data_IF_777086330935
#
_entry.id   IF_777086330935
#
_cell.length_a   1.000
_cell.length_b   1.000
_cell.length_c   1.000
_cell.angle_alpha   90.00
_cell.angle_beta   90.00
_cell.angle_gamma   90.00
#
_symmetry.space_group_name_H-M   'P 1'
#
loop_
_entity.id
_entity.type
_entity.pdbx_description
1 polymer ?
#
# COMPACT_ATOMS: atom_id res chain seq x y z
N UNK A 1 -4.72 -3.38 -33.79
CA UNK A 1 -5.49 -1.83 -33.29
C UNK A 1 -6.01 -1.26 -34.51
N UNK A 2 -7.33 -1.10 -34.82
CA UNK A 2 -8.34 -0.65 -34.93
C UNK A 2 -8.69 0.53 -34.61
N UNK A 3 -9.24 1.47 -34.48
CA UNK A 3 -10.46 1.82 -33.71
C UNK A 3 -11.33 1.66 -33.56
N UNK A 4 -12.22 1.76 -32.76
CA UNK A 4 -14.13 1.37 -32.74
C UNK A 4 -14.98 2.46 -33.64
N UNK A 5 -14.52 3.73 -33.97
CA UNK A 5 -15.05 3.94 -35.03
C UNK A 5 -15.03 3.15 -36.49
N UNK A 6 -13.98 2.39 -36.85
CA UNK A 6 -13.44 1.55 -37.71
C UNK A 6 -14.30 0.11 -38.12
N UNK A 7 -14.27 -0.34 -36.04
CA UNK A 7 -14.57 -2.16 -36.70
C UNK A 7 -15.84 -2.31 -35.60
N UNK A 8 -16.32 -0.89 -35.48
CA UNK A 8 -17.38 -1.06 -34.34
C UNK A 8 -17.86 -2.98 -33.10
N UNK A 9 -16.47 -2.95 -32.67
CA UNK A 9 -16.34 -4.03 -31.99
C UNK A 9 -15.55 -3.86 -30.89
N UNK A 10 -15.48 -4.67 -29.65
CA UNK A 10 -14.88 -4.87 -28.48
C UNK A 10 -14.19 -6.09 -28.81
N UNK A 11 -13.14 -6.35 -29.66
CA UNK A 11 -12.48 -7.71 -29.47
C UNK A 11 -11.58 -7.42 -28.84
N UNK A 12 -10.89 -8.38 -27.80
CA UNK A 12 -9.32 -8.32 -26.59
C UNK A 12 -8.41 -8.45 -27.72
N UNK A 13 -8.29 -8.97 -28.76
CA UNK A 13 -7.28 -9.08 -29.60
C UNK A 13 -6.90 -7.41 -30.34
N UNK A 14 -7.85 -6.94 -30.54
CA UNK A 14 -7.76 -5.30 -31.18
C UNK A 14 -7.94 -4.34 -30.14
N UNK A 15 -7.38 -4.53 -28.37
CA UNK A 15 -7.39 -3.47 -27.79
C UNK A 15 -6.17 -4.08 -27.13
N UNK A 16 -5.54 -2.43 -26.50
CA UNK A 16 -4.54 -2.36 -26.03
C UNK A 16 -4.65 -1.55 -24.54
N UNK A 17 -4.19 -1.41 -23.62
CA UNK A 17 -3.75 -0.89 -22.24
C UNK A 17 -2.83 0.48 -22.38
N UNK A 18 -3.49 1.33 -22.80
CA UNK A 18 -2.51 3.20 -22.52
C UNK A 18 -2.17 3.38 -21.18
N UNK A 19 -1.44 4.16 -21.17
CA UNK A 19 -1.21 5.05 -19.79
C UNK A 19 -1.81 6.48 -20.08
N UNK A 20 -2.02 7.65 -19.27
CA UNK A 20 -2.76 8.53 -19.82
C UNK A 20 -1.98 9.49 -20.96
N UNK A 21 -0.33 9.27 -20.66
CA UNK A 21 0.57 10.28 -21.72
C UNK A 21 0.36 9.42 -23.20
N UNK A 22 0.80 7.96 -23.08
CA UNK A 22 0.46 7.34 -23.98
C UNK A 22 -0.25 7.20 -25.20
N UNK A 23 -1.67 7.67 -24.08
CA UNK A 23 -2.99 7.01 -25.02
C UNK A 23 -3.09 8.83 -25.63
N UNK A 24 -2.97 9.73 -24.96
CA UNK A 24 -2.46 11.16 -25.14
C UNK A 24 -1.90 11.37 -26.69
N UNK A 25 -0.68 11.02 -26.47
CA UNK A 25 0.19 10.83 -28.29
C UNK A 25 -0.48 10.25 -29.06
N UNK A 26 -1.07 8.65 -28.63
CA UNK A 26 -1.76 7.90 -29.74
C UNK A 26 -2.91 8.68 -30.18
N UNK A 27 -3.66 9.56 -29.66
CA UNK A 27 -4.90 9.91 -30.06
C UNK A 27 -4.15 11.03 -30.64
N UNK A 28 -3.69 11.70 -30.40
CA UNK A 28 -2.95 13.19 -31.10
C UNK A 28 -1.94 12.44 -32.53
N UNK A 29 -1.61 11.40 -32.64
CA UNK A 29 -1.33 10.68 -33.42
C UNK A 29 0.28 10.50 -33.85
N UNK A 30 0.69 11.20 -32.51
CA UNK A 30 2.18 11.44 -31.99
C UNK A 30 3.12 10.16 -32.14
N UNK A 31 2.23 9.08 -31.27
CA UNK A 31 2.52 7.79 -31.28
C UNK A 31 2.07 6.71 -32.30
N UNK A 32 3.06 6.42 -33.25
CA UNK A 32 2.46 5.43 -33.99
C UNK A 32 2.50 3.85 -33.48
N UNK A 33 0.93 3.72 -34.68
CA UNK A 33 0.32 2.31 -34.02
C UNK A 33 1.60 0.95 -33.90
N UNK A 34 2.59 1.20 -34.89
CA UNK A 34 3.81 0.32 -34.76
C UNK A 34 4.54 -0.19 -33.56
N UNK A 35 5.02 1.27 -33.42
CA UNK A 35 5.20 1.18 -31.98
C UNK A 35 4.60 0.74 -30.99
N UNK A 36 2.91 1.01 -30.63
CA UNK A 36 2.47 0.52 -30.07
C UNK A 36 2.81 -1.04 -29.74
N UNK A 37 2.39 -1.57 -31.15
CA UNK A 37 2.13 -3.05 -31.19
C UNK A 37 3.44 -3.75 -30.64
N UNK A 38 4.58 -3.15 -31.37
CA UNK A 38 6.07 -3.65 -30.66
C UNK A 38 6.11 -3.58 -28.67
N UNK A 39 5.69 -2.45 -28.49
CA UNK A 39 5.56 -2.01 -27.02
C UNK A 39 4.42 -3.12 -26.30
N UNK A 40 3.50 -3.71 -27.08
CA UNK A 40 2.43 -4.94 -26.72
C UNK A 40 3.77 -6.18 -26.38
N UNK A 41 4.48 -6.37 -27.38
CA UNK A 41 5.18 -7.47 -27.65
C UNK A 41 6.44 -7.67 -26.48
N UNK A 42 6.87 -6.68 -26.52
CA UNK A 42 7.75 -6.43 -25.05
C UNK A 42 7.92 -4.95 -24.06
N UNK A 43 6.58 -5.23 -23.24
CA UNK A 43 6.01 -4.10 -22.42
C UNK A 43 7.23 -3.81 -21.64
N UNK A 44 7.37 -2.30 -21.43
CA UNK A 44 9.03 -2.22 -20.67
C UNK A 44 8.92 -1.88 -19.23
N UNK A 45 7.98 -1.87 -18.90
CA UNK A 45 7.72 -2.29 -16.70
C UNK A 45 7.78 -3.73 -16.74
N UNK A 46 8.03 -4.84 -17.89
CA UNK A 46 8.09 -6.34 -17.34
C UNK A 46 9.44 -6.67 -17.37
N UNK A 47 10.42 -5.86 -18.44
CA UNK A 47 11.42 -5.89 -18.49
C UNK A 47 12.10 -5.02 -17.62
N UNK A 48 12.02 -4.09 -16.53
CA UNK A 48 12.74 -3.36 -15.32
C UNK A 48 11.98 -3.93 -14.04
N UNK A 49 11.16 -4.92 -14.20
CA UNK A 49 10.59 -5.27 -13.10
C UNK A 49 9.39 -4.35 -12.35
N UNK A 50 9.37 -3.19 -12.51
CA UNK A 50 8.60 -2.25 -11.64
C UNK A 50 8.24 -1.06 -12.94
N UNK A 51 6.99 0.00 -12.36
CA UNK A 51 6.39 0.86 -12.81
C UNK A 51 7.62 1.86 -12.65
N UNK A 52 7.12 2.59 -13.84
CA UNK A 52 7.77 4.80 -13.29
C UNK A 52 7.04 5.22 -12.03
N UNK A 53 8.06 5.83 -11.65
CA UNK A 53 7.55 6.64 -10.40
C UNK A 53 6.37 7.43 -11.14
N UNK A 54 5.72 7.51 -9.31
CA UNK A 54 4.29 8.63 -9.93
C UNK A 54 4.87 8.96 -8.60
N UNK A 55 5.10 10.61 -8.86
CA UNK A 55 4.99 11.90 -7.32
C UNK A 55 3.87 12.23 -6.86
N UNK A 56 3.73 11.39 -5.46
CA UNK A 56 2.58 11.74 -4.80
C UNK A 56 2.79 13.67 -4.21
N UNK A 57 2.20 14.17 -4.01
CA UNK A 57 1.92 15.58 -3.54
C UNK A 57 1.95 15.99 -1.95
N UNK A 58 2.27 15.28 -0.91
CA UNK A 58 2.34 15.59 0.06
C UNK A 58 2.91 16.99 0.74
N UNK A 59 2.42 17.43 1.58
CA UNK A 59 3.08 18.75 1.92
C UNK A 59 2.53 19.09 3.26
N UNK A 60 3.42 20.32 4.29
CA UNK A 60 2.88 20.85 5.33
C UNK A 60 3.43 20.15 6.64
N UNK A 61 3.18 20.95 7.56
CA UNK A 61 4.12 20.20 8.67
C UNK A 61 3.40 19.58 9.42
N UNK A 62 2.71 18.82 9.25
CA UNK A 62 1.68 17.73 9.94
C UNK A 62 1.04 16.56 9.11
N UNK A 63 0.81 15.32 9.75
CA UNK A 63 0.08 14.25 8.73
C UNK A 63 -0.41 13.39 10.03
N UNK A 64 -1.16 12.41 9.26
CA UNK A 64 -2.08 11.79 9.53
C UNK A 64 -1.39 10.16 9.03
N UNK A 65 -1.87 9.34 9.74
CA UNK A 65 -2.07 7.70 9.00
C UNK A 65 -2.68 6.93 9.77
N UNK A 66 -3.94 6.74 8.83
CA UNK A 66 -5.02 5.85 9.53
C UNK A 66 -4.86 4.06 8.82
N UNK A 67 -4.65 3.52 10.14
CA UNK A 67 -4.66 1.84 9.72
C UNK A 67 -5.51 1.03 10.30
N UNK A 68 -6.84 0.73 9.42
CA UNK A 68 -7.92 0.29 9.83
C UNK A 68 -8.32 0.92 11.14
N UNK A 69 -8.70 2.25 11.11
CA UNK A 69 -9.34 2.82 12.23
C UNK A 69 -8.19 3.33 13.34
N UNK A 70 -7.15 2.98 13.09
CA UNK A 70 -6.11 3.59 14.30
C UNK A 70 -5.18 4.54 13.48
N UNK A 71 -5.23 5.84 14.24
CA UNK A 71 -4.91 7.07 13.65
C UNK A 71 -3.51 7.46 14.32
N UNK A 72 -2.43 7.53 13.47
CA UNK A 72 -1.42 8.30 14.20
C UNK A 72 -1.31 9.69 13.35
N UNK A 73 -1.12 10.60 14.35
CA UNK A 73 -0.50 11.63 14.29
C UNK A 73 0.36 12.28 14.60
N UNK A 74 1.22 13.21 13.67
CA UNK A 74 2.38 13.93 14.25
C UNK A 74 2.23 15.50 13.66
N UNK A 75 3.34 16.59 14.04
CA UNK A 75 3.28 18.26 14.39
C UNK A 75 4.75 17.93 13.81
N UNK A 76 5.07 17.72 12.38
CA UNK A 76 6.71 18.12 11.92
C UNK A 76 7.69 17.01 12.45
N UNK A 77 7.17 16.12 13.25
CA UNK A 77 8.56 14.94 14.17
C UNK A 77 7.98 13.98 13.35
N UNK A 78 9.10 13.00 12.96
CA UNK A 78 9.20 11.69 11.64
C UNK A 78 8.45 10.96 13.07
N UNK A 79 7.28 10.02 11.98
CA UNK A 79 6.38 9.03 12.81
C UNK A 79 6.16 7.96 11.85
N UNK A 80 6.27 6.80 12.48
CA UNK A 80 5.79 5.68 12.15
C UNK A 80 4.12 4.94 12.15
N UNK A 81 3.56 4.88 11.81
CA UNK A 81 2.38 4.07 12.14
C UNK A 81 2.53 2.36 12.05
N UNK A 82 3.31 2.23 11.41
CA UNK A 82 3.50 0.30 11.45
C UNK A 82 4.88 0.31 11.66
N UNK A 83 5.51 -0.25 12.71
CA UNK A 83 6.85 -0.68 12.50
C UNK A 83 7.35 -2.65 12.79
N UNK A 84 7.59 -2.83 11.90
CA UNK A 84 7.99 -4.27 12.07
C UNK A 84 9.14 -4.90 12.51
N UNK A 85 9.86 -5.47 13.25
CA UNK A 85 11.48 -5.67 13.12
C UNK A 85 12.27 -4.87 13.27
N UNK A 86 11.70 -3.44 14.03
CA UNK A 86 12.49 -2.29 13.21
C UNK A 86 12.29 -1.17 11.61
N UNK A 87 11.68 -2.02 11.16
CA UNK A 87 11.30 -1.37 9.66
C UNK A 87 10.44 -1.26 9.67
N UNK A 88 10.37 0.54 9.80
CA UNK A 88 8.88 1.28 9.61
C UNK A 88 8.39 0.97 8.10
N UNK A 89 7.61 0.22 8.24
CA UNK A 89 6.40 -0.18 6.76
C UNK A 89 5.42 0.81 6.55
N UNK A 90 5.51 2.09 7.18
CA UNK A 90 4.31 3.37 6.63
C UNK A 90 4.40 4.12 8.03
N UNK A 91 4.91 5.42 7.63
CA UNK A 91 5.64 6.60 8.16
C UNK A 91 5.61 7.85 7.38
N UNK A 92 5.40 9.20 8.26
CA UNK A 92 6.26 10.15 7.45
C UNK A 92 7.67 10.76 7.92
N UNK A 93 8.39 11.28 7.15
CA UNK A 93 8.93 12.08 7.61
C UNK A 93 9.44 13.57 7.33
N UNK A 94 9.61 14.70 7.75
CA UNK A 94 9.52 15.98 7.34
C UNK A 94 10.96 16.62 7.14
N UNK A 95 11.31 17.57 6.23
CA UNK A 95 12.68 18.11 5.44
C UNK A 95 11.97 19.34 4.57
N UNK A 96 12.37 20.25 5.25
CA UNK A 96 12.12 21.53 4.86
C UNK A 96 10.84 21.95 4.35
N UNK A 97 10.20 22.02 5.50
CA UNK A 97 8.25 22.22 5.54
C UNK A 97 7.59 21.07 4.53
N UNK A 98 8.47 20.16 3.87
CA UNK A 98 7.95 18.99 3.22
C UNK A 98 7.18 18.17 3.93
N UNK A 99 6.32 17.12 3.75
CA UNK A 99 5.74 15.92 4.49
C UNK A 99 6.19 15.04 3.17
N UNK A 100 6.95 13.81 3.67
CA UNK A 100 7.62 13.24 2.69
C UNK A 100 7.39 11.60 3.52
N UNK A 101 6.04 10.75 2.89
CA UNK A 101 5.61 9.91 2.70
C UNK A 101 6.77 8.69 2.74
N UNK A 102 6.61 7.81 3.62
CA UNK A 102 7.49 6.52 3.09
C UNK A 102 6.41 5.22 3.47
N UNK A 103 6.31 4.33 2.57
CA UNK A 103 5.62 3.22 2.62
C UNK A 103 6.46 1.77 2.19
N UNK A 104 6.30 0.59 2.98
CA UNK A 104 6.79 -0.64 1.94
C UNK A 104 6.06 -1.66 2.34
N UNK A 105 5.36 -2.37 1.97
CA UNK A 105 4.45 -3.68 1.60
C UNK A 105 5.15 -4.63 0.84
N UNK A 106 5.07 -5.48 1.11
CA UNK A 106 5.43 -7.26 1.20
C UNK A 106 4.21 -7.67 1.10
N UNK A 107 4.74 -8.91 -0.01
CA UNK A 107 4.23 -10.35 0.31
C UNK A 107 4.62 -11.08 0.85
N UNK A 108 4.21 -12.32 0.99
CA UNK A 108 4.21 -13.50 2.04
C UNK A 108 5.63 -13.70 2.23
N UNK A 109 6.19 -13.96 0.82
CA UNK A 109 7.56 -14.24 0.69
C UNK A 109 8.92 -13.45 1.14
N UNK A 110 8.17 -12.16 1.53
CA UNK A 110 9.08 -11.13 2.30
C UNK A 110 9.66 -10.42 0.68
N UNK A 111 8.98 -10.64 -0.50
CA UNK A 111 9.12 -9.97 -1.67
C UNK A 111 8.76 -8.59 -1.56
N UNK A 112 9.02 -7.25 -1.62
CA UNK A 112 7.90 -5.88 -1.90
C UNK A 112 8.07 -5.89 -2.95
N UNK A 113 5.97 -5.56 -2.80
CA UNK A 113 5.11 -5.47 -4.18
C UNK A 113 4.91 -4.00 -4.34
N UNK A 114 4.85 -2.76 -3.42
CA UNK A 114 4.91 -1.46 -3.25
C UNK A 114 5.95 -0.82 -2.70
N UNK A 115 6.42 0.14 -3.11
CA UNK A 115 7.67 0.86 -2.06
C UNK A 115 6.71 2.64 -2.58
N UNK A 116 6.73 3.07 -1.55
CA UNK A 116 6.77 4.65 -1.56
C UNK A 116 7.86 5.32 -0.97
N UNK A 117 8.78 5.89 -1.95
CA UNK A 117 10.10 6.71 -0.99
C UNK A 117 10.12 7.55 -1.39
N UNK A 118 9.84 8.84 -0.06
CA UNK A 118 9.73 10.38 -0.38
C UNK A 118 8.78 10.80 -0.88
N UNK A 119 7.34 10.29 -0.93
CA UNK A 119 6.50 10.75 -1.97
C UNK A 119 6.63 9.83 -3.39
N UNK A 120 7.60 9.37 -4.01
CA UNK A 120 7.85 8.74 -4.86
C UNK A 120 7.47 6.97 -4.83
N UNK A 121 5.98 6.62 -5.62
CA UNK A 121 5.45 5.58 -5.84
C UNK A 121 5.61 4.86 -6.84
N UNK A 122 6.56 3.70 -6.55
CA UNK A 122 6.68 2.70 -7.45
C UNK A 122 6.06 1.40 -7.22
N UNK A 123 5.50 0.80 -8.16
CA UNK A 123 4.41 -0.88 -7.27
C UNK A 123 5.73 -1.66 -8.47
N UNK A 124 6.17 -3.20 -8.03
CA UNK A 124 6.38 -4.36 -9.01
C UNK A 124 5.56 -4.69 -10.10
N UNK A 125 6.07 -5.35 -10.53
CA UNK A 125 5.22 -6.15 -11.74
C UNK A 125 4.77 -7.58 -11.21
N UNK A 126 5.31 -8.11 -10.38
CA UNK A 126 4.99 -9.14 -9.89
C UNK A 126 3.61 -9.47 -9.08
N UNK A 127 2.44 -8.65 -8.87
CA UNK A 127 1.34 -8.48 -8.54
C UNK A 127 0.21 -9.13 -9.49
N UNK A 128 -0.66 -9.17 -8.92
CA UNK A 128 -2.04 -9.91 -10.47
C UNK A 128 -2.62 -8.90 -10.95
N UNK A 129 -2.49 -8.08 -10.22
CA UNK A 129 -3.24 -6.64 -10.72
C UNK A 129 -3.15 -5.48 -9.91
N UNK A 130 -3.28 -4.59 -10.61
CA UNK A 130 -2.42 -2.98 -9.87
C UNK A 130 -3.46 -1.85 -10.33
N UNK A 131 -4.34 -1.39 -9.46
CA UNK A 131 -5.26 -0.53 -9.83
C UNK A 131 -5.34 0.75 -9.59
N UNK A 132 -5.01 2.13 -10.34
CA UNK A 132 -4.83 2.79 -9.36
C UNK A 132 -5.97 4.02 -9.55
N UNK A 133 -6.95 4.10 -9.36
CA UNK A 133 -8.03 5.10 -9.47
C UNK A 133 -8.48 5.78 -8.65
N UNK A 134 -8.33 7.06 -9.12
CA UNK A 134 -8.91 8.41 -8.33
C UNK A 134 -7.64 8.88 -6.86
N UNK A 135 -8.20 8.32 -6.11
CA UNK A 135 -7.27 8.38 -4.70
C UNK A 135 -7.07 7.18 -4.33
N UNK A 136 -7.09 5.75 -4.28
CA UNK A 136 -7.27 4.82 -4.27
C UNK A 136 -6.51 3.52 -5.21
N UNK A 137 -5.40 3.88 -4.51
CA UNK A 137 -4.40 2.29 -4.80
C UNK A 137 -4.97 1.09 -3.93
N UNK A 138 -5.09 -0.46 -4.90
CA UNK A 138 -5.38 -1.57 -4.60
C UNK A 138 -4.49 -2.53 -5.15
N UNK A 139 -3.91 -2.81 -4.87
CA UNK A 139 -2.80 -4.44 -5.08
C UNK A 139 -3.76 -5.57 -5.17
N UNK A 140 -3.61 -6.28 -6.05
CA UNK A 140 -3.96 -8.27 -5.75
C UNK A 140 -3.08 -8.68 -5.55
N UNK A 141 -2.49 -9.80 -5.60
CA UNK A 141 -1.91 -11.06 -5.45
C UNK A 141 -2.44 -12.32 -5.96
N UNK A 142 -3.87 -12.23 -6.12
CA UNK A 142 -5.05 -13.12 -6.67
C UNK A 142 -5.94 -12.88 -6.83
N UNK A 143 -7.05 -13.43 -7.44
CA UNK A 143 -8.50 -13.14 -7.77
C UNK A 143 -9.06 -13.19 -6.17
N UNK A 144 -9.52 -11.62 -6.02
CA UNK A 144 -10.33 -11.64 -4.78
C UNK A 144 -9.00 -11.42 -3.45
N UNK A 145 -8.00 -11.58 -3.67
CA UNK A 145 -7.12 -11.43 -2.96
C UNK A 145 -6.30 -10.02 -2.59
N UNK A 146 -7.05 -9.40 -1.87
CA UNK A 146 -6.02 -7.72 -1.07
C UNK A 146 -4.99 -8.26 -0.68
N UNK A 147 -3.63 -7.42 -1.39
CA UNK A 147 -2.59 -7.33 -0.70
C UNK A 147 -2.48 -6.27 0.17
N UNK A 148 -2.95 -4.85 -0.56
CA UNK A 148 -3.40 -3.45 0.07
C UNK A 148 -4.25 -2.65 -1.13
N UNK A 149 -4.93 -1.52 0.08
CA UNK A 149 -5.97 -1.03 -0.57
C UNK A 149 -5.55 0.47 0.31
N UNK A 150 -4.98 1.28 -0.41
CA UNK A 150 -4.87 2.48 0.04
C UNK A 150 -5.08 3.84 -0.60
N UNK A 151 -5.32 4.79 0.37
CA UNK A 151 -6.52 6.10 0.09
C UNK A 151 -5.10 7.04 0.26
N UNK A 152 -4.56 8.03 -0.94
CA UNK A 152 -4.00 8.82 -0.37
C UNK A 152 -4.73 10.28 -0.99
N UNK A 153 -4.36 11.03 0.76
CA UNK A 153 -5.26 12.49 0.63
C UNK A 153 -4.43 13.66 0.81
N UNK A 154 -3.75 13.79 0.04
CA UNK A 154 -2.62 15.29 0.02
C UNK A 154 -3.60 16.28 0.26
N UNK A 155 -3.31 17.43 1.68
CA UNK A 155 -1.98 17.44 1.56
C UNK A 155 -1.02 16.72 2.65
N UNK A 156 -2.02 15.69 3.30
CA UNK A 156 -1.32 15.52 4.66
C UNK A 156 -1.81 14.23 5.12
N UNK A 157 -2.67 13.27 4.66
CA UNK A 157 -2.92 12.24 4.93
C UNK A 157 -2.93 11.13 4.13
N UNK A 158 -2.45 10.01 4.57
CA UNK A 158 -2.54 8.62 3.92
C UNK A 158 -3.57 7.75 4.89
N UNK A 159 -4.24 6.54 4.33
CA UNK A 159 -5.26 5.67 4.91
C UNK A 159 -5.01 4.36 3.84
N UNK A 160 -4.41 3.22 5.14
CA UNK A 160 -4.58 1.86 4.54
C UNK A 160 -6.09 1.13 5.40
N UNK A 161 -6.69 1.33 4.46
CA UNK A 161 -8.16 0.42 4.60
C UNK A 161 -8.56 -1.02 4.43
N UNK A 162 -7.51 -2.02 4.04
CA UNK A 162 -7.81 -3.05 3.62
C UNK A 162 -6.39 -3.77 3.42
N UNK A 163 -5.93 -4.87 4.19
CA UNK A 163 -4.63 -5.51 3.38
C UNK A 163 -3.59 -6.22 4.62
N UNK A 164 -2.40 -6.31 4.31
CA UNK A 164 -1.90 -6.59 5.40
C UNK A 164 -0.62 -6.00 5.24
N UNK A 165 0.33 -5.88 6.29
CA UNK A 165 1.60 -5.26 6.58
C UNK A 165 2.45 -6.79 6.94
N UNK A 166 3.11 -7.45 6.50
CA UNK A 166 3.62 -8.77 6.41
C UNK A 166 5.50 -8.00 6.30
N UNK A 167 5.67 -8.87 7.43
CA UNK A 167 7.84 -8.85 7.06
C UNK A 167 7.72 -9.96 8.19
N UNK A 168 8.66 -11.00 8.06
CA UNK A 168 9.59 -11.74 8.73
C UNK A 168 8.37 -13.18 9.39
N UNK A 169 7.25 -13.01 8.89
CA UNK A 169 6.15 -13.90 9.53
C UNK A 169 5.95 -12.95 10.62
N UNK A 170 5.93 -11.78 10.92
CA UNK A 170 4.85 -11.07 11.70
C UNK A 170 3.63 -10.38 10.90
N UNK A 171 2.32 -10.58 11.08
CA UNK A 171 0.98 -10.07 10.09
C UNK A 171 0.40 -9.67 10.52
N UNK A 172 0.09 -8.28 10.48
CA UNK A 172 -0.69 -6.88 10.64
C UNK A 172 -1.65 -6.84 10.11
N UNK A 173 -3.04 -7.37 9.47
CA UNK A 173 -4.02 -7.58 8.63
C UNK A 173 -4.70 -6.31 9.04
N UNK A 174 -5.14 -5.82 8.15
CA UNK A 174 -6.51 -4.43 8.07
C UNK A 174 -7.24 -4.45 7.46
N UNK A 175 -8.55 -4.15 8.32
CA UNK A 175 -9.96 -3.84 7.66
C UNK A 175 -10.70 -2.58 8.62
N UNK A 176 -11.57 -2.37 7.20
CA UNK A 176 -11.54 -0.78 7.51
C UNK A 176 -12.01 0.11 9.07
N UNK A 177 -12.21 -1.36 10.03
CA UNK A 177 -12.60 -0.76 11.38
C UNK A 177 -11.54 -1.42 12.29
N UNK A 178 -10.58 -1.95 11.74
CA UNK A 178 -9.48 -2.58 12.95
C UNK A 178 -8.29 -2.89 12.47
N UNK A 179 -6.97 -3.12 12.97
CA UNK A 179 -5.98 -3.93 12.49
C UNK A 179 -5.74 -5.00 13.24
N UNK A 180 -5.32 -6.54 13.07
CA UNK A 180 -5.41 -7.64 13.45
C UNK A 180 -3.71 -8.16 13.38
N UNK A 181 -3.29 -8.12 14.77
CA UNK A 181 -2.04 -8.72 14.50
C UNK A 181 -2.18 -10.52 14.78
N UNK A 182 -1.94 -11.36 13.74
CA UNK A 182 -2.55 -12.56 13.39
C UNK A 182 -1.85 -13.08 14.37
N UNK A 183 -1.24 -13.14 14.24
CA UNK A 183 0.28 -14.67 15.28
C UNK A 183 -0.04 -14.07 16.72
N UNK A 184 -0.74 -13.27 17.46
CA UNK A 184 -1.23 -13.34 18.64
C UNK A 184 -2.65 -12.79 18.96
N UNK A 185 -3.56 -12.85 17.75
CA UNK A 185 -4.74 -12.18 18.15
C UNK A 185 -5.21 -11.36 18.61
N UNK A 186 -3.89 -10.13 17.90
CA UNK A 186 -3.78 -8.75 18.81
C UNK A 186 -5.21 -7.75 17.83
N UNK A 187 -6.18 -7.34 18.88
CA UNK A 187 -7.02 -6.58 17.86
C UNK A 187 -6.54 -4.59 18.24
N UNK A 188 -6.43 -3.93 17.03
CA UNK A 188 -6.35 -2.48 17.72
C UNK A 188 -7.85 -1.54 16.69
N UNK A 189 -8.33 -1.48 17.38
CA UNK A 189 -9.36 -0.41 16.89
C UNK A 189 -9.38 0.88 17.51
N UNK A 190 -10.28 1.67 16.75
CA UNK A 190 -10.61 3.35 16.80
C UNK A 190 -9.46 3.84 18.31
N UNK A 191 -8.08 3.45 17.68
CA UNK A 191 -6.71 4.36 18.83
C UNK A 191 -6.59 5.71 18.15
N UNK A 192 -6.21 6.09 18.86
CA UNK A 192 -5.28 7.46 18.50
C UNK A 192 -4.08 7.55 19.19
N UNK A 193 -3.24 7.93 18.35
CA UNK A 193 -1.53 7.97 19.13
C UNK A 193 -1.19 9.66 18.54
N UNK A 194 -0.54 10.10 19.32
CA UNK A 194 -0.51 11.83 19.27
C UNK A 194 1.34 11.82 19.40
N UNK A 195 2.14 12.31 18.67
CA UNK A 195 3.53 12.47 18.82
C UNK A 195 4.49 11.50 19.09
N UNK A 196 4.09 10.40 18.93
CA UNK A 196 4.93 8.95 19.15
C UNK A 196 5.88 8.75 18.29
N UNK A 197 7.10 8.52 18.17
CA UNK A 197 7.94 8.00 16.74
C UNK A 197 7.40 6.59 16.46
N UNK A 198 6.57 5.87 17.02
CA UNK A 198 5.91 4.82 16.20
C UNK A 198 4.65 4.41 17.22
N UNK A 199 3.90 4.43 16.65
CA UNK A 199 2.38 3.70 16.78
C UNK A 199 2.57 2.34 17.05
N UNK A 200 2.37 1.28 16.54
CA UNK A 200 2.87 0.14 16.02
C UNK A 200 4.14 -0.41 16.08
N UNK A 201 5.06 -0.50 17.17
CA UNK A 201 6.11 -1.43 17.06
C UNK A 201 6.22 -2.80 17.21
N UNK A 202 6.11 -3.90 16.39
CA UNK A 202 6.00 -5.35 16.29
C UNK A 202 6.85 -5.91 15.91
N UNK A 203 7.38 -7.11 16.43
CA UNK A 203 8.68 -7.67 16.80
C UNK A 203 9.98 -7.14 17.17
N UNK A 204 10.80 -7.65 16.56
CA UNK A 204 12.18 -7.41 16.86
C UNK A 204 12.54 -5.76 16.96
N UNK A 205 12.97 -5.44 17.89
CA UNK A 205 13.45 -3.90 17.95
C UNK A 205 14.39 -3.13 18.43
N UNK A 206 15.95 -3.46 18.85
CA UNK A 206 17.04 -3.41 19.39
C UNK A 206 17.03 -1.54 20.07
N UNK A 207 16.72 -1.01 18.80
CA UNK A 207 16.65 1.06 19.24
C UNK A 207 16.14 1.41 20.04
N UNK A 208 14.63 0.77 21.05
CA UNK A 208 14.14 1.01 21.87
C UNK A 208 13.65 2.60 21.97
N UNK A 209 12.71 2.48 20.48
CA UNK A 209 12.42 3.87 19.92
C UNK A 209 10.69 3.94 21.18
N UNK A 210 10.38 4.85 20.97
CA UNK A 210 9.21 5.46 22.13
C UNK A 210 7.59 4.98 21.25
N UNK A 211 7.31 4.16 21.35
CA UNK A 211 6.30 3.72 20.97
C UNK A 211 5.21 3.38 21.84
N UNK A 212 3.80 3.55 21.33
CA UNK A 212 2.49 3.94 21.65
C UNK A 212 2.03 2.03 21.95
N UNK A 213 2.41 1.37 21.23
CA UNK A 213 2.65 0.00 21.86
C UNK A 213 3.85 -0.72 21.47
N UNK A 214 4.09 -1.91 21.70
CA UNK A 214 5.65 -2.72 21.52
C UNK A 214 5.04 -4.04 21.87
N UNK A 215 5.20 -4.32 21.20
CA UNK A 215 5.20 -6.30 21.34
C UNK A 215 5.92 -6.75 20.70
N UNK A 216 7.42 -7.14 21.49
CA UNK A 216 8.60 -7.77 20.70
C UNK A 216 8.46 -9.56 20.52
N UNK A 217 7.65 -9.85 21.15
CA UNK A 217 7.46 -11.02 21.71
C UNK A 217 6.37 -11.95 20.51
N UNK A 218 6.53 -11.76 19.56
CA UNK A 218 5.28 -12.51 18.15
C UNK A 218 6.11 -13.89 18.04
N UNK A 219 5.31 -14.98 18.08
CA UNK A 219 5.46 -16.08 17.00
C UNK A 219 5.45 -16.37 16.01
N UNK A 220 5.98 -16.33 15.00
CA UNK A 220 6.24 -16.52 13.53
C UNK A 220 6.21 -17.92 13.35
N UNK A 221 5.16 -17.60 12.02
CA UNK A 221 4.71 -19.37 11.08
C UNK A 221 3.65 -19.74 11.64
N UNK A 222 3.35 -20.73 10.88
CA UNK A 222 2.43 -22.18 11.01
C UNK A 222 1.39 -21.00 11.81
N UNK A 223 1.28 -20.11 11.68
CA UNK A 223 -0.42 -19.26 12.52
C UNK A 223 -1.40 -19.89 11.69
N UNK A 224 -2.67 -20.08 12.58
CA UNK A 224 -4.01 -20.24 11.84
C UNK A 224 -4.59 -18.74 11.70
N UNK A 225 -4.50 -18.58 10.36
CA UNK A 225 -5.11 -17.24 9.90
C UNK A 225 -6.74 -17.17 10.28
N UNK A 226 -7.47 -18.81 9.75
CA UNK A 226 -8.95 -18.47 9.55
C UNK A 226 -9.11 -18.46 11.33
N UNK A 227 -8.93 -18.99 11.82
CA UNK A 227 -9.08 -19.08 13.47
C UNK A 227 -9.21 -17.58 14.26
N UNK A 228 -7.99 -17.09 13.88
CA UNK A 228 -7.82 -15.40 14.23
C UNK A 228 -8.67 -14.89 13.56
N UNK A 229 -9.29 -14.91 11.95
CA UNK A 229 -9.82 -14.10 11.52
C UNK A 229 -11.29 -13.94 12.19
N UNK A 230 -11.68 -15.60 12.04
CA UNK A 230 -12.84 -15.88 13.38
C UNK A 230 -13.31 -15.41 14.23
N UNK A 231 -12.09 -15.16 14.69
CA UNK A 231 -11.96 -14.58 16.54
C UNK A 231 -12.52 -13.03 16.34
N UNK A 232 -11.77 -12.26 15.30
CA UNK A 232 -11.76 -11.50 15.42
C UNK A 232 -12.71 -10.66 14.92
N UNK A 233 -13.53 -11.65 13.81
CA UNK A 233 -15.05 -11.28 13.35
C UNK A 233 -15.90 -11.01 15.20
N UNK A 234 -16.12 -11.72 15.43
CA UNK A 234 -17.06 -12.19 16.88
C UNK A 234 -16.25 -11.21 17.86
N UNK A 235 -15.22 -10.57 18.02
CA UNK A 235 -15.18 -9.69 18.89
C UNK A 235 -15.43 -7.93 18.37
N UNK A 236 -15.58 -8.13 17.03
CA UNK A 236 -15.81 -6.58 16.39
C UNK A 236 -17.53 -6.66 16.52
N UNK A 237 -18.13 -7.67 16.00
CA UNK A 237 -19.49 -7.86 15.57
C UNK A 237 -20.33 -8.12 17.25
N UNK A 238 -19.73 -8.13 18.41
CA UNK A 238 -20.38 -7.85 19.44
C UNK A 238 -20.07 -6.20 20.60
N UNK A 239 -20.03 -5.30 19.42
CA UNK A 239 -20.49 -3.98 20.14
C UNK A 239 -22.12 -3.54 20.38
N UNK A 240 -22.43 -3.35 21.31
CA UNK A 240 -23.78 -3.24 21.84
C UNK A 240 -24.43 -1.72 20.80
#
# INVERSE_FOLDING_TARGET
MEPYSATQEHDPSNITLLCSKHHDEKTKGLLPITSVRAANDEPHNLTTGTSDAYLLHFSGASAEIDVGSNITFTNGHETAAVMIDGVPLVGFRFEDGSCLLSLLIFNRQNEPILQVVDNELVYSTSPWDVEFVGKTLTIRTAQRDIAIEIRFEPPNRVAVKRGAFLLNGVELYVRPEYALLVNNRGLFQRNTAFGCLVNLNLGFDTRNLGAAVRWSSIPRYGVDRAAALEWAHQKVSFEP
#
